data_IF_298005743111
#
_entry.id   IF_298005743111
#
_cell.length_a   1.000
_cell.length_b   1.000
_cell.length_c   1.000
_cell.angle_alpha   90.00
_cell.angle_beta   90.00
_cell.angle_gamma   90.00
#
_symmetry.space_group_name_H-M   'P 1'
#
loop_
_entity.id
_entity.type
_entity.pdbx_description
1 polymer ?
#
# COMPACT_ATOMS: atom_id res chain seq x y z
N UNK A 1 -1.35 9.15 -10.37
CA UNK A 1 -1.36 7.84 -9.68
C UNK A 1 0.00 7.63 -8.69
N UNK A 2 -0.64 6.53 -7.67
CA UNK A 2 0.42 6.31 -6.55
C UNK A 2 0.93 4.87 -6.67
N UNK A 3 2.17 4.59 -6.79
CA UNK A 3 2.48 3.15 -6.95
C UNK A 3 3.00 2.99 -6.00
N UNK A 4 2.76 1.89 -5.55
CA UNK A 4 3.80 1.07 -4.64
C UNK A 4 3.69 -0.21 -4.44
N UNK A 5 4.78 -1.43 -4.69
CA UNK A 5 4.35 -2.50 -5.03
C UNK A 5 3.55 -3.62 -4.13
N UNK A 6 3.68 -2.74 -2.56
CA UNK A 6 3.60 -3.43 -1.09
C UNK A 6 2.54 -2.68 -0.70
N UNK A 7 1.34 -3.14 -0.41
CA UNK A 7 0.47 -2.74 1.25
C UNK A 7 0.09 -3.33 1.89
N UNK A 8 1.42 -3.50 3.08
CA UNK A 8 1.28 -4.54 3.89
C UNK A 8 0.20 -3.39 5.87
N UNK A 9 1.00 -2.20 6.33
CA UNK A 9 0.38 -1.50 7.06
C UNK A 9 -0.12 -0.47 6.30
N UNK A 10 -0.49 0.15 5.56
CA UNK A 10 -1.00 1.05 4.65
C UNK A 10 0.47 2.25 5.42
N UNK A 11 1.34 1.79 6.20
CA UNK A 11 1.45 3.51 6.82
C UNK A 11 2.27 4.40 5.54
N UNK A 12 3.57 3.91 5.14
CA UNK A 12 3.90 4.69 4.06
C UNK A 12 2.87 5.43 2.81
N UNK A 13 2.05 4.43 2.17
CA UNK A 13 0.51 5.08 1.30
C UNK A 13 -0.12 6.06 2.31
N UNK A 14 -0.48 5.40 3.05
CA UNK A 14 -1.57 6.84 3.69
C UNK A 14 -0.44 7.94 4.18
N UNK A 15 0.71 8.26 4.39
CA UNK A 15 1.57 9.40 4.78
C UNK A 15 1.88 9.81 3.03
N UNK A 16 2.18 9.27 2.15
CA UNK A 16 2.14 9.76 0.59
C UNK A 16 0.42 10.70 0.49
N UNK A 17 -0.63 9.88 0.80
CA UNK A 17 -1.65 10.48 0.30
C UNK A 17 -1.84 11.58 1.35
N UNK A 18 -1.75 11.94 2.40
CA UNK A 18 -1.51 13.24 2.84
C UNK A 18 -0.81 14.52 2.82
N UNK A 19 -0.02 14.00 2.37
CA UNK A 19 1.19 14.78 1.14
C UNK A 19 0.54 15.12 0.18
N UNK A 20 -0.27 14.39 -0.49
CA UNK A 20 -0.62 14.69 -1.76
C UNK A 20 -2.19 15.84 -1.50
N UNK A 21 -2.79 15.38 -0.57
CA UNK A 21 -3.71 16.10 -0.31
C UNK A 21 -3.43 17.80 0.12
N UNK A 22 -2.08 17.62 1.39
CA UNK A 22 -1.45 19.02 1.54
C UNK A 22 -1.30 19.80 0.04
N UNK A 23 -0.71 19.09 -0.93
CA UNK A 23 -0.37 20.27 -2.12
C UNK A 23 -1.75 20.49 -3.01
N UNK A 24 -2.82 19.80 -2.45
CA UNK A 24 -4.08 20.47 -2.93
C UNK A 24 -4.51 19.57 -4.33
N UNK A 25 -4.22 18.02 -3.96
CA UNK A 25 -4.07 16.80 -5.26
C UNK A 25 -5.91 16.53 -4.42
N UNK A 26 -6.75 16.38 -5.12
CA UNK A 26 -7.97 15.94 -4.40
C UNK A 26 -8.23 14.27 -4.40
N UNK A 27 -8.53 13.97 -3.13
CA UNK A 27 -8.15 12.34 -3.21
C UNK A 27 -9.31 11.72 -4.14
N UNK A 28 -9.76 11.91 -4.90
CA UNK A 28 -11.04 11.03 -5.56
C UNK A 28 -10.36 11.12 -6.77
N UNK A 29 -9.14 12.07 -7.20
CA UNK A 29 -8.41 11.51 -8.33
C UNK A 29 -7.10 10.79 -8.10
N UNK A 30 -7.05 9.94 -6.62
CA UNK A 30 -5.95 9.49 -6.67
C UNK A 30 -6.15 7.92 -6.57
N UNK A 31 -5.68 7.64 -7.70
CA UNK A 31 -5.85 6.28 -7.97
C UNK A 31 -4.31 5.41 -7.48
N UNK A 32 -4.33 4.66 -6.25
CA UNK A 32 -3.15 4.01 -5.41
C UNK A 32 -3.03 2.31 -6.37
N UNK A 33 -1.96 2.24 -6.76
CA UNK A 33 -1.93 1.11 -7.73
C UNK A 33 -0.77 0.33 -6.78
N UNK A 34 -1.01 -1.09 -6.23
CA UNK A 34 0.15 -1.84 -6.50
C UNK A 34 0.03 -3.21 -6.27
N UNK A 35 0.91 -4.04 -6.36
CA UNK A 35 1.18 -5.96 -6.61
C UNK A 35 0.32 -6.56 -5.80
N UNK A 36 0.60 -6.31 -4.18
CA UNK A 36 0.56 -7.42 -3.17
C UNK A 36 -0.24 -6.47 -1.83
N UNK A 37 -1.20 -7.00 -1.56
CA UNK A 37 -1.48 -5.87 -0.37
C UNK A 37 -2.09 -7.30 0.79
N UNK A 38 -2.36 -6.64 2.41
CA UNK A 38 -2.62 -6.87 3.10
C UNK A 38 -4.06 -6.85 4.21
N UNK A 39 -5.16 -7.16 4.41
CA UNK A 39 -6.23 -6.81 4.32
C UNK A 39 -5.92 -5.80 5.29
N UNK A 40 -5.43 -5.58 6.41
CA UNK A 40 -5.18 -4.68 7.54
C UNK A 40 -5.07 -3.76 6.94
N UNK A 41 -4.07 -3.75 6.18
CA UNK A 41 -3.41 -2.29 5.11
C UNK A 41 -4.87 -1.62 4.24
N UNK A 42 -5.61 -2.17 3.97
CA UNK A 42 -6.42 -2.16 2.79
C UNK A 42 -7.57 -1.50 3.77
N UNK A 43 -7.91 -1.83 5.09
CA UNK A 43 -9.08 -1.14 6.08
C UNK A 43 -8.27 0.04 6.46
N UNK A 44 -6.94 0.07 6.81
CA UNK A 44 -6.32 1.34 7.33
C UNK A 44 -6.57 2.36 6.41
N UNK A 45 -6.39 2.17 5.17
CA UNK A 45 -6.23 3.00 3.98
C UNK A 45 -7.42 3.58 3.64
N UNK A 46 -8.65 2.97 4.06
CA UNK A 46 -9.79 3.33 3.37
C UNK A 46 -10.64 3.85 4.85
N UNK A 47 -10.11 3.48 5.76
CA UNK A 47 -10.33 4.21 7.20
C UNK A 47 -10.01 5.68 6.66
N UNK A 48 -8.93 5.81 6.56
CA UNK A 48 -8.32 7.27 6.51
C UNK A 48 -8.35 7.78 5.53
N UNK A 49 -8.48 7.31 4.27
CA UNK A 49 -9.00 7.74 3.11
C UNK A 49 -9.97 7.23 2.12
N UNK A 50 -11.28 7.45 1.89
CA UNK A 50 -12.22 6.48 1.32
C UNK A 50 -12.20 6.75 0.50
N UNK A 51 -12.14 7.76 -0.23
CA UNK A 51 -12.42 8.35 -1.45
C UNK A 51 -11.28 7.80 -2.80
N UNK A 52 -10.31 7.91 -1.75
CA UNK A 52 -8.65 6.94 -2.71
C UNK A 52 -9.75 5.55 -3.74
N UNK A 53 -9.20 5.54 -4.89
CA UNK A 53 -9.25 3.95 -5.45
C UNK A 53 -8.33 3.16 -5.79
N UNK A 54 -8.45 1.87 -4.83
CA UNK A 54 -7.02 1.25 -5.20
C UNK A 54 -7.24 0.32 -6.23
N UNK A 55 -6.28 -0.11 -6.71
CA UNK A 55 -6.03 -1.17 -7.77
C UNK A 55 -4.59 -2.19 -7.27
N UNK A 56 -5.12 -3.31 -6.76
CA UNK A 56 -4.10 -4.61 -6.44
C UNK A 56 -4.37 -5.73 -7.43
N UNK A 57 -3.15 -6.55 -7.44
CA UNK A 57 -3.40 -7.62 -7.89
C UNK A 57 -3.55 -8.75 -7.11
N UNK A 58 -3.17 -9.09 -5.75
CA UNK A 58 -3.21 -9.75 -4.67
C UNK A 58 -3.43 -9.27 -3.09
N UNK A 59 -4.74 -10.03 -2.81
CA UNK A 59 -4.39 -10.25 -1.52
C UNK A 59 -4.28 -11.14 -0.61
N UNK A 60 -3.14 -11.05 0.28
CA UNK A 60 -2.42 -12.11 0.87
C UNK A 60 -2.97 -11.99 2.60
N UNK A 61 -3.58 -13.23 3.33
CA UNK A 61 -4.06 -13.48 4.68
C UNK A 61 -3.68 -12.12 5.24
N UNK A 62 -2.50 -12.32 5.99
CA UNK A 62 -1.82 -11.57 7.20
C UNK A 62 -0.64 -10.92 6.96
N UNK A 63 -0.21 -10.04 8.05
CA UNK A 63 1.05 -9.70 8.53
C UNK A 63 1.29 -10.86 9.52
N UNK A 64 2.93 -10.86 9.60
CA UNK A 64 3.28 -11.86 10.78
C UNK A 64 3.66 -10.73 12.05
N UNK A 65 4.78 -10.65 12.65
CA UNK A 65 5.02 -10.28 13.54
C UNK A 65 5.82 -9.28 13.22
N UNK A 66 6.56 -9.41 12.24
CA UNK A 66 7.76 -8.15 11.60
C UNK A 66 7.43 -7.32 11.13
N UNK A 67 5.65 -7.50 10.50
CA UNK A 67 4.93 -6.45 9.57
C UNK A 67 5.18 -7.03 8.19
N UNK A 68 5.39 -8.38 7.56
CA UNK A 68 5.67 -8.74 6.45
C UNK A 68 4.65 -9.57 6.15
N UNK A 69 3.83 -9.25 4.80
CA UNK A 69 3.06 -10.20 4.11
C UNK A 69 2.73 -11.87 4.26
N UNK A 70 1.96 -12.11 4.60
CA UNK A 70 2.06 -14.00 4.26
C UNK A 70 1.18 -14.13 3.89
N UNK A 71 1.35 -15.10 2.69
CA UNK A 71 2.40 -15.71 1.99
C UNK A 71 3.92 -15.22 1.84
N UNK A 72 3.27 -13.93 0.94
CA UNK A 72 4.07 -12.80 0.94
C UNK A 72 4.91 -13.16 -0.45
N UNK A 73 6.15 -11.86 -0.95
CA UNK A 73 6.92 -11.85 -1.60
C UNK A 73 8.25 -11.48 -1.00
N UNK A 74 7.95 -11.84 0.29
CA UNK A 74 9.40 -10.83 1.35
C UNK A 74 9.89 -9.24 1.11
N UNK A 75 10.76 -8.91 0.54
CA UNK A 75 10.84 -7.73 0.86
C UNK A 75 11.35 -7.35 -0.99
N UNK A 76 10.18 -6.92 -1.52
CA UNK A 76 9.85 -6.38 -2.97
C UNK A 76 11.20 -5.60 -3.73
N UNK A 77 12.03 -4.78 -2.67
CA UNK A 77 12.74 -3.80 -3.01
C UNK A 77 14.12 -4.55 -3.66
N UNK A 78 14.43 -5.63 -2.59
CA UNK A 78 15.56 -5.77 -2.35
C UNK A 78 15.50 -6.94 -3.34
N UNK A 79 14.54 -7.86 -3.40
CA UNK A 79 14.52 -8.81 -4.60
C UNK A 79 14.62 -8.42 -5.89
N UNK A 80 13.90 -7.02 -6.23
CA UNK A 80 13.85 -6.31 -7.14
C UNK A 80 15.03 -5.79 -7.74
N UNK A 81 15.43 -4.88 -6.83
CA UNK A 81 16.84 -3.99 -7.24
C UNK A 81 18.19 -5.18 -6.79
N UNK A 82 18.26 -6.49 -6.74
CA UNK A 82 19.65 -7.41 -6.12
C UNK A 82 19.95 -7.43 -4.87
N UNK A 83 19.45 -6.68 -4.26
CA UNK A 83 20.51 -6.16 -2.82
C UNK A 83 20.28 -6.68 -1.72
N UNK A 84 19.90 -7.94 -1.65
CA UNK A 84 19.61 -9.05 -1.22
C UNK A 84 21.32 -9.90 -1.15
#
# INVERSE_FOLDING_TARGET
MLLDPMCATAGSACRAIDVLLQTGVKEDRIIFVNLLSAPQGIQKLFKEHPRVRMVTAAVDRELDTRKYIVPGIGDFGDRYFGTS
#
